data_IF_531412765413
#
_entry.id   IF_531412765413
#
_cell.length_a   1.000
_cell.length_b   1.000
_cell.length_c   1.000
_cell.angle_alpha   90.00
_cell.angle_beta   90.00
_cell.angle_gamma   90.00
#
_symmetry.space_group_name_H-M   'P 1'
#
loop_
_entity.id
_entity.type
_entity.pdbx_description
1 polymer ?
#
# COMPACT_ATOMS: atom_id res chain seq x y z
N UNK A 1 22.00 -16.67 12.54
CA UNK A 1 20.71 -17.50 12.48
C UNK A 1 19.94 -16.54 11.62
N UNK A 2 18.39 -17.14 11.84
CA UNK A 2 17.76 -16.03 11.04
C UNK A 2 17.92 -14.36 11.86
N UNK A 3 17.99 -13.08 11.51
CA UNK A 3 18.15 -12.23 12.08
C UNK A 3 17.31 -11.98 13.33
N UNK A 4 16.08 -12.20 13.47
CA UNK A 4 14.92 -12.17 14.78
C UNK A 4 15.75 -13.47 15.40
N UNK A 5 16.57 -14.28 15.03
CA UNK A 5 16.64 -14.98 16.65
C UNK A 5 18.19 -14.54 17.03
N UNK A 6 18.52 -13.66 16.30
CA UNK A 6 19.93 -13.02 17.36
C UNK A 6 19.42 -11.92 17.71
N UNK A 7 18.23 -11.35 17.64
CA UNK A 7 17.03 -10.28 18.28
C UNK A 7 16.93 -10.70 19.54
N UNK A 8 16.21 -12.38 19.35
CA UNK A 8 15.55 -13.00 20.49
C UNK A 8 16.77 -13.45 21.26
N UNK A 9 17.75 -13.86 21.16
CA UNK A 9 18.89 -14.15 21.92
C UNK A 9 19.89 -12.67 22.72
N UNK A 10 19.49 -11.20 22.22
CA UNK A 10 19.80 -10.39 22.94
C UNK A 10 18.89 -10.17 24.15
N UNK A 11 17.60 -9.94 23.99
CA UNK A 11 16.35 -10.22 24.58
C UNK A 11 16.52 -11.32 25.41
N UNK A 12 17.09 -12.17 25.40
CA UNK A 12 17.20 -13.52 26.78
C UNK A 12 18.37 -13.11 27.50
N UNK A 13 19.00 -12.50 27.09
CA UNK A 13 20.63 -12.42 27.46
C UNK A 13 20.28 -10.91 28.31
N UNK A 14 19.27 -9.85 28.07
CA UNK A 14 18.95 -8.93 28.88
C UNK A 14 17.98 -9.07 29.66
N UNK A 15 17.43 -10.37 29.64
CA UNK A 15 16.13 -10.59 30.69
C UNK A 15 16.94 -11.35 31.77
N UNK A 16 17.92 -12.25 31.53
CA UNK A 16 18.92 -12.95 31.92
C UNK A 16 19.62 -11.81 33.10
N UNK A 17 20.26 -10.94 32.62
CA UNK A 17 20.80 -10.60 33.32
C UNK A 17 19.73 -9.56 34.30
N UNK A 18 19.05 -8.80 33.70
CA UNK A 18 17.71 -8.02 34.95
C UNK A 18 17.63 -9.29 35.75
N UNK A 19 18.03 -10.33 35.69
CA UNK A 19 17.07 -11.30 37.35
C UNK A 19 18.67 -11.94 37.31
N UNK A 20 19.60 -11.70 37.24
CA UNK A 20 21.34 -11.77 37.81
C UNK A 20 21.23 -13.33 37.66
N UNK A 21 20.79 -14.07 36.23
CA UNK A 21 20.91 -15.16 36.35
C UNK A 21 22.25 -15.31 35.31
N UNK A 22 23.47 -16.30 34.86
CA UNK A 22 24.02 -16.32 33.81
C UNK A 22 23.58 -18.37 33.80
N UNK A 23 23.60 -18.11 32.20
CA UNK A 23 23.22 -19.30 31.82
C UNK A 23 24.84 -19.80 31.76
N UNK A 24 25.15 -20.90 31.84
CA UNK A 24 26.53 -21.97 31.19
C UNK A 24 26.26 -22.80 30.07
N UNK A 25 25.22 -23.38 30.00
CA UNK A 25 25.32 -24.57 29.27
C UNK A 25 24.50 -23.70 27.91
N UNK A 26 25.09 -24.00 26.51
CA UNK A 26 24.92 -23.43 25.48
C UNK A 26 23.06 -24.13 25.28
N UNK A 27 23.20 -25.58 25.54
CA UNK A 27 22.20 -26.35 25.04
C UNK A 27 20.79 -25.48 25.67
N UNK A 28 21.01 -25.31 26.50
CA UNK A 28 19.84 -24.62 27.96
C UNK A 28 19.84 -23.54 27.46
N UNK A 29 20.17 -22.60 27.00
CA UNK A 29 20.12 -21.38 26.21
C UNK A 29 19.63 -21.37 24.78
N UNK A 30 19.42 -22.04 24.11
CA UNK A 30 18.97 -22.60 23.24
C UNK A 30 17.49 -23.25 22.95
N UNK A 31 17.30 -23.76 24.07
CA UNK A 31 15.91 -24.94 25.03
C UNK A 31 15.05 -23.24 24.79
N UNK A 32 15.71 -22.50 25.76
CA UNK A 32 14.82 -21.47 26.00
C UNK A 32 14.41 -20.61 25.04
N UNK A 33 15.39 -20.11 24.21
CA UNK A 33 15.14 -19.59 22.76
C UNK A 33 14.29 -20.16 22.35
N UNK A 34 13.83 -21.20 22.42
CA UNK A 34 13.14 -22.13 21.33
C UNK A 34 11.54 -22.00 22.11
N UNK A 35 11.81 -21.57 23.30
CA UNK A 35 10.19 -21.77 24.31
C UNK A 35 9.95 -20.06 24.19
N UNK A 36 10.51 -19.36 23.87
CA UNK A 36 11.11 -17.57 23.96
C UNK A 36 10.18 -17.87 22.79
N UNK A 37 10.19 -17.88 21.76
CA UNK A 37 9.90 -18.43 20.12
C UNK A 37 8.50 -18.86 20.33
N UNK A 38 8.65 -20.34 20.63
CA UNK A 38 6.97 -20.83 20.54
C UNK A 38 6.07 -19.54 21.21
N UNK A 39 6.37 -19.30 22.62
CA UNK A 39 5.52 -18.17 23.08
C UNK A 39 5.31 -16.77 22.38
N UNK A 40 6.17 -16.60 21.47
CA UNK A 40 5.63 -15.21 20.61
C UNK A 40 5.10 -15.54 19.73
N UNK A 41 4.96 -17.24 19.17
CA UNK A 41 4.04 -17.59 17.70
C UNK A 41 2.73 -17.89 18.16
N UNK A 42 3.14 -18.42 19.14
CA UNK A 42 1.23 -18.94 19.59
C UNK A 42 0.68 -17.25 19.87
N UNK A 43 0.98 -16.55 20.77
CA UNK A 43 0.45 -15.13 20.93
C UNK A 43 0.11 -14.70 19.69
N UNK A 44 0.82 -14.53 18.37
CA UNK A 44 1.13 -13.92 16.99
C UNK A 44 -0.49 -14.65 16.37
N UNK A 45 -0.51 -16.39 16.56
CA UNK A 45 -1.36 -16.86 16.20
C UNK A 45 -2.68 -16.16 16.92
N UNK A 46 -3.13 -16.75 18.19
CA UNK A 46 -3.96 -16.35 18.63
C UNK A 46 -4.49 -14.61 18.18
N UNK A 47 -3.73 -13.66 18.36
CA UNK A 47 -4.26 -12.95 17.88
C UNK A 47 -4.54 -12.33 16.83
N UNK A 48 -3.63 -12.83 15.28
CA UNK A 48 -4.43 -13.25 14.30
C UNK A 48 -5.63 -14.16 14.00
N UNK A 49 -5.87 -15.16 14.82
CA UNK A 49 -7.13 -15.77 14.68
C UNK A 49 -8.67 -14.97 15.44
N UNK A 50 -8.15 -13.83 16.43
CA UNK A 50 -9.28 -13.13 17.17
C UNK A 50 -9.59 -11.81 15.60
N UNK A 51 -8.44 -11.57 14.88
CA UNK A 51 -8.43 -10.43 13.97
C UNK A 51 -9.21 -11.49 12.68
N UNK A 52 -9.05 -12.50 12.62
CA UNK A 52 -9.47 -13.17 11.70
C UNK A 52 -11.07 -13.04 11.82
N UNK A 53 -11.45 -13.69 13.22
CA UNK A 53 -12.56 -13.84 13.68
C UNK A 53 -13.96 -12.65 13.60
N UNK A 54 -12.60 -11.73 13.42
CA UNK A 54 -13.34 -10.24 13.93
C UNK A 54 -13.77 -10.05 12.17
N UNK A 55 -13.57 -10.34 10.93
CA UNK A 55 -13.40 -10.22 10.20
C UNK A 55 -12.41 -9.40 9.12
N UNK A 56 -11.56 -8.95 10.00
CA UNK A 56 -10.10 -8.31 9.77
C UNK A 56 -8.84 -8.87 9.81
N UNK A 57 -8.24 -8.73 8.73
CA UNK A 57 -6.59 -9.07 7.94
C UNK A 57 -5.64 -8.98 8.95
N UNK A 58 -6.05 -7.67 9.66
CA UNK A 58 -5.02 -6.96 10.67
C UNK A 58 -5.57 -6.86 12.21
N UNK A 59 -4.57 -7.41 12.81
CA UNK A 59 -4.76 -7.55 14.36
C UNK A 59 -4.62 -6.37 15.22
N UNK A 60 -5.83 -5.95 15.76
CA UNK A 60 -5.47 -4.88 16.53
C UNK A 60 -5.53 -4.74 17.97
N UNK A 61 -5.73 -4.14 18.91
CA UNK A 61 -5.64 -3.80 20.32
C UNK A 61 -6.07 -5.02 20.80
N UNK A 62 -7.45 -4.91 20.94
CA UNK A 62 -8.77 -5.44 21.36
C UNK A 62 -8.46 -7.19 21.31
N UNK A 63 -8.04 -7.46 20.03
CA UNK A 63 -6.76 -8.48 19.52
C UNK A 63 -6.30 -9.36 20.78
N UNK A 64 -5.71 -8.11 20.65
CA UNK A 64 -4.23 -8.64 22.02
C UNK A 64 -4.70 -8.50 23.28
N UNK A 65 -5.61 -8.14 23.66
CA UNK A 65 -5.94 -7.63 24.61
C UNK A 65 -7.21 -8.92 25.17
N UNK A 66 -7.32 -9.79 24.26
CA UNK A 66 -7.97 -11.07 24.31
C UNK A 66 -7.12 -11.79 24.41
N UNK A 67 -6.28 -11.92 23.59
CA UNK A 67 -5.30 -13.22 23.45
C UNK A 67 -4.74 -12.64 24.47
N UNK A 68 -4.36 -11.37 25.42
CA UNK A 68 -3.52 -11.59 26.68
C UNK A 68 -4.34 -12.39 28.03
N UNK A 69 -6.00 -11.66 28.19
CA UNK A 69 -6.51 -12.48 28.92
C UNK A 69 -6.79 -14.03 29.14
N UNK A 70 -6.73 -14.86 27.46
CA UNK A 70 -6.78 -15.65 27.40
C UNK A 70 -5.51 -16.82 27.34
N UNK A 71 -4.43 -16.01 27.88
CA UNK A 71 -3.17 -16.56 27.79
C UNK A 71 -2.91 -16.47 29.34
N UNK A 72 -4.09 -15.85 30.33
CA UNK A 72 -3.35 -15.43 31.74
C UNK A 72 -1.70 -14.61 31.48
N UNK A 73 -1.60 -13.63 30.78
CA UNK A 73 -0.61 -12.69 30.77
C UNK A 73 -1.56 -11.11 31.42
N UNK A 74 -0.66 -11.36 32.58
CA UNK A 74 -0.60 -10.07 33.18
C UNK A 74 -0.35 -8.66 32.66
N UNK A 75 -0.82 -7.57 32.68
CA UNK A 75 0.03 -6.30 31.94
C UNK A 75 0.07 -5.44 32.68
N UNK A 76 -0.64 -5.41 34.35
CA UNK A 76 -0.79 -4.48 34.95
C UNK A 76 0.80 -4.06 35.41
N UNK A 77 1.63 -4.53 35.88
CA UNK A 77 3.15 -4.12 36.05
C UNK A 77 3.68 -3.70 35.06
N UNK A 78 3.62 -4.03 33.98
CA UNK A 78 3.93 -3.58 32.56
C UNK A 78 4.19 -1.90 32.48
N UNK A 79 4.01 -1.42 33.25
CA UNK A 79 4.06 0.54 32.61
C UNK A 79 4.83 0.56 34.05
N UNK A 80 4.89 0.10 35.55
CA UNK A 80 5.60 0.08 36.30
C UNK A 80 7.30 -0.19 36.31
N UNK A 81 7.35 -1.93 35.20
CA UNK A 81 8.59 -1.66 35.10
C UNK A 81 9.19 -0.88 33.92
N UNK A 82 8.39 -0.53 32.98
CA UNK A 82 8.51 0.55 31.94
C UNK A 82 9.43 1.91 32.55
N UNK A 83 8.76 2.50 33.45
CA UNK A 83 9.38 3.18 34.46
C UNK A 83 10.29 3.40 35.51
N UNK A 84 10.24 2.06 35.86
CA UNK A 84 11.16 2.04 36.68
C UNK A 84 12.79 1.63 36.01
N UNK A 85 12.88 1.83 34.86
CA UNK A 85 14.26 0.97 34.46
C UNK A 85 13.85 2.33 33.03
N UNK A 86 14.23 3.38 33.15
CA UNK A 86 14.34 4.40 32.27
C UNK A 86 15.54 4.25 30.71
N UNK A 87 16.94 3.87 31.85
CA UNK A 87 17.91 3.58 31.18
C UNK A 87 18.48 2.15 30.47
N UNK A 88 17.66 0.63 31.08
CA UNK A 88 18.29 0.04 30.61
C UNK A 88 17.91 -0.86 29.49
N UNK A 89 16.42 -0.38 28.76
CA UNK A 89 16.24 -0.92 27.56
C UNK A 89 16.99 -0.35 26.52
N UNK A 90 18.22 -1.02 26.26
CA UNK A 90 18.99 -1.14 25.26
C UNK A 90 17.69 -2.13 23.91
N UNK A 91 17.53 -0.44 23.61
CA UNK A 91 16.60 -0.66 22.09
C UNK A 91 17.18 -1.63 21.66
N UNK A 92 16.57 -2.97 21.27
CA UNK A 92 16.52 -3.81 20.81
C UNK A 92 16.27 -3.48 19.00
N UNK A 93 17.12 -3.14 18.20
CA UNK A 93 16.87 -2.82 17.12
C UNK A 93 16.43 -3.80 15.95
N UNK A 94 15.29 -4.37 16.08
CA UNK A 94 14.91 -5.16 14.77
C UNK A 94 15.37 -4.70 13.37
N UNK A 95 15.70 -4.99 12.37
CA UNK A 95 16.06 -4.43 11.28
C UNK A 95 14.76 -4.94 10.69
N UNK A 96 13.97 -3.79 10.01
CA UNK A 96 12.96 -4.12 9.21
C UNK A 96 12.47 -5.47 8.30
N UNK A 97 11.71 -6.51 8.01
CA UNK A 97 11.66 -6.93 7.12
C UNK A 97 11.93 -6.76 5.70
N UNK A 98 12.63 -7.22 5.47
CA UNK A 98 13.25 -6.57 3.96
C UNK A 98 12.66 -8.42 3.30
N UNK A 99 11.30 -8.27 3.15
CA UNK A 99 10.24 -8.89 2.60
C UNK A 99 10.20 -8.68 1.02
N UNK A 100 11.29 -9.63 0.46
CA UNK A 100 11.24 -9.82 -0.96
C UNK A 100 10.52 -9.79 -1.81
N UNK A 101 10.17 -8.50 -2.63
CA UNK A 101 8.59 -9.50 -3.61
C UNK A 101 8.42 -10.46 -4.08
N UNK A 102 9.81 -11.37 -4.60
CA UNK A 102 9.94 -12.58 -4.80
C UNK A 102 9.65 -13.88 -3.70
N UNK A 103 9.01 -13.39 -2.28
CA UNK A 103 8.86 -14.39 -1.74
C UNK A 103 7.32 -14.86 -1.42
N UNK A 104 6.50 -13.81 -2.03
CA UNK A 104 4.76 -13.78 -2.04
C UNK A 104 4.60 -14.79 -3.62
N UNK A 105 5.56 -14.90 -4.35
CA UNK A 105 5.46 -15.33 -5.95
C UNK A 105 5.63 -16.98 -5.73
N UNK A 106 6.10 -17.65 -4.84
CA UNK A 106 6.20 -18.75 -4.77
C UNK A 106 5.37 -19.38 -4.17
N UNK A 107 3.79 -18.78 -4.93
CA UNK A 107 2.27 -19.93 -4.82
C UNK A 107 2.56 -20.96 -5.05
N UNK A 108 2.15 -22.48 -4.63
CA UNK A 108 2.22 -23.67 -5.02
C UNK A 108 1.82 -23.32 -6.47
N UNK A 109 2.26 -23.77 -7.44
CA UNK A 109 1.58 -24.44 -8.54
C UNK A 109 0.32 -24.91 -8.25
N UNK A 110 -0.90 -24.29 -8.48
CA UNK A 110 -2.21 -25.14 -8.86
C UNK A 110 -1.58 -26.15 -9.11
N UNK A 111 -2.26 -27.32 -8.63
CA UNK A 111 -2.42 -28.76 -9.22
C UNK A 111 -3.59 -29.02 -10.27
N UNK A 112 -3.51 -28.20 -11.56
CA UNK A 112 -4.69 -28.19 -12.11
C UNK A 112 -4.99 -29.38 -12.92
N UNK A 113 -3.74 -30.18 -12.99
CA UNK A 113 -3.58 -31.39 -13.62
C UNK A 113 -3.74 -32.66 -12.76
N UNK A 114 -4.15 -32.72 -11.81
CA UNK A 114 -4.23 -34.30 -10.98
C UNK A 114 -5.97 -34.55 -11.60
N UNK A 115 -6.21 -34.82 -12.37
CA UNK A 115 -7.36 -35.77 -12.84
C UNK A 115 -7.65 -36.91 -11.92
N UNK A 116 -6.77 -37.33 -11.23
CA UNK A 116 -7.24 -38.38 -10.21
C UNK A 116 -7.25 -38.10 -8.93
N UNK A 117 -8.48 -38.36 -8.36
CA UNK A 117 -9.31 -37.57 -6.62
C UNK A 117 -7.98 -38.49 -6.04
N UNK A 118 -7.56 -39.51 -6.31
CA UNK A 118 -6.96 -40.11 -4.93
C UNK A 118 -5.73 -39.59 -5.35
N UNK A 119 -4.95 -38.52 -5.79
CA UNK A 119 -3.89 -37.87 -5.37
C UNK A 119 -4.14 -36.55 -4.62
N UNK A 120 -5.46 -35.84 -4.83
CA UNK A 120 -5.79 -35.30 -3.71
C UNK A 120 -5.95 -35.54 -2.51
N UNK A 121 -6.60 -36.61 -1.99
CA UNK A 121 -7.00 -37.49 -0.76
C UNK A 121 -5.96 -37.30 -0.08
N UNK A 122 -4.74 -37.50 -0.45
CA UNK A 122 -3.31 -37.83 0.46
C UNK A 122 -2.79 -36.62 0.93
N UNK A 123 -2.89 -35.44 0.35
CA UNK A 123 -2.12 -34.16 0.72
C UNK A 123 -3.15 -33.03 0.96
N UNK A 124 -4.49 -33.21 1.11
CA UNK A 124 -5.53 -32.22 1.69
C UNK A 124 -5.81 -31.98 3.05
N UNK A 125 -4.78 -30.60 3.28
CA UNK A 125 -4.78 -30.38 4.70
C UNK A 125 -6.39 -29.86 5.50
N UNK A 126 -7.19 -30.32 4.53
CA UNK A 126 -8.88 -30.49 4.58
C UNK A 126 -9.11 -31.59 5.09
N UNK A 127 -9.44 -31.50 6.50
CA UNK A 127 -10.18 -32.92 7.43
C UNK A 127 -11.47 -33.12 6.46
N UNK A 128 -11.34 -34.70 6.56
CA UNK A 128 -12.46 -35.72 5.59
C UNK A 128 -13.73 -35.24 5.90
N UNK A 129 -14.22 -34.72 7.92
CA UNK A 129 -15.28 -34.15 8.35
C UNK A 129 -15.84 -33.16 7.57
N UNK A 130 -15.08 -32.13 6.95
CA UNK A 130 -15.54 -30.56 6.19
C UNK A 130 -16.25 -31.55 4.66
N UNK A 131 -17.59 -31.75 4.52
CA UNK A 131 -18.28 -31.23 2.71
C UNK A 131 -17.31 -30.99 1.79
N UNK A 132 -17.14 -31.82 0.56
CA UNK A 132 -16.18 -31.87 -0.39
C UNK A 132 -16.81 -30.46 -1.08
N UNK A 133 -15.53 -30.01 -1.41
CA UNK A 133 -15.96 -28.56 -2.13
C UNK A 133 -16.76 -28.59 -3.48
N UNK A 134 -18.16 -27.53 -3.62
CA UNK A 134 -19.20 -27.35 -5.06
C UNK A 134 -18.30 -27.96 -6.07
N UNK A 135 -18.80 -28.93 -6.94
CA UNK A 135 -18.49 -28.87 -8.11
C UNK A 135 -18.33 -27.72 -8.74
N UNK A 136 -17.63 -27.67 -9.82
CA UNK A 136 -17.13 -26.04 -10.72
C UNK A 136 -18.31 -26.08 -11.38
N UNK A 137 -19.57 -26.83 -11.56
CA UNK A 137 -20.98 -25.70 -11.83
C UNK A 137 -21.62 -25.13 -11.39
N UNK A 138 -21.29 -25.48 -9.93
CA UNK A 138 -21.89 -25.15 -8.33
C UNK A 138 -21.39 -23.32 -8.38
N UNK A 139 -20.12 -22.83 -9.19
CA UNK A 139 -19.74 -21.67 -8.94
C UNK A 139 -19.66 -21.13 -10.28
N UNK A 140 -20.79 -19.57 -10.03
CA UNK A 140 -20.27 -18.43 -11.23
C UNK A 140 -19.40 -18.40 -11.99
N UNK A 141 -19.91 -18.82 -13.23
CA UNK A 141 -17.94 -18.93 -13.91
C UNK A 141 -17.90 -17.33 -14.84
N UNK A 142 -16.86 -16.22 -13.46
CA UNK A 142 -16.83 -15.48 -13.89
C UNK A 142 -15.84 -15.19 -15.29
N UNK A 143 -16.10 -14.96 -16.22
CA UNK A 143 -14.81 -14.79 -17.33
C UNK A 143 -13.66 -13.54 -17.10
N UNK A 144 -12.86 -14.28 -16.40
CA UNK A 144 -11.80 -13.40 -16.30
C UNK A 144 -11.24 -13.68 -17.48
N UNK A 145 -11.63 -12.34 -18.39
CA UNK A 145 -10.70 -11.62 -19.18
C UNK A 145 -9.10 -11.49 -18.98
N UNK A 146 -8.12 -12.54 -19.15
CA UNK A 146 -6.95 -12.19 -18.78
C UNK A 146 -6.90 -10.92 -20.00
N UNK A 147 -6.65 -9.45 -19.31
CA UNK A 147 -6.44 -8.52 -20.08
C UNK A 147 -4.82 -8.44 -20.86
N UNK A 148 -4.57 -9.18 -21.81
CA UNK A 148 -3.60 -9.70 -22.63
C UNK A 148 -3.10 -8.19 -22.97
N UNK A 149 -3.80 -7.00 -23.22
CA UNK A 149 -3.02 -5.58 -23.40
C UNK A 149 -2.46 -5.00 -22.12
N UNK A 150 -0.51 -5.04 -22.22
CA UNK A 150 -0.08 -4.31 -21.39
C UNK A 150 0.85 -3.09 -21.92
N UNK A 151 -0.04 -2.66 -22.91
CA UNK A 151 0.82 -1.43 -23.74
C UNK A 151 0.34 -0.34 -22.80
N UNK A 152 1.70 0.60 -22.34
CA UNK A 152 1.68 1.63 -21.62
C UNK A 152 -0.05 2.42 -21.67
N UNK A 153 -0.74 2.55 -22.83
CA UNK A 153 -1.48 3.51 -23.04
C UNK A 153 -2.83 2.52 -21.91
N UNK A 154 -2.71 1.16 -22.55
CA UNK A 154 -3.66 0.37 -21.85
C UNK A 154 -3.68 0.99 -20.14
N UNK A 155 -2.52 0.47 -19.73
CA UNK A 155 -2.23 0.59 -18.14
C UNK A 155 -2.43 1.79 -17.32
N UNK A 156 -2.01 3.03 -18.32
CA UNK A 156 -2.38 4.03 -17.86
C UNK A 156 -3.65 4.69 -17.41
N UNK A 157 -4.46 4.10 -18.67
CA UNK A 157 -6.23 4.70 -18.61
C UNK A 157 -6.13 3.60 -17.75
N UNK A 158 -6.27 2.42 -17.52
CA UNK A 158 -6.74 1.26 -16.22
C UNK A 158 -6.51 1.84 -15.19
N UNK A 159 -5.36 2.50 -14.34
CA UNK A 159 -4.82 2.99 -13.50
C UNK A 159 -5.84 4.52 -13.21
N UNK A 160 -5.98 5.37 -14.09
CA UNK A 160 -7.02 6.28 -14.13
C UNK A 160 -8.49 6.43 -13.55
N UNK A 161 -8.67 5.00 -14.26
CA UNK A 161 -10.23 4.50 -14.45
C UNK A 161 -9.95 3.89 -12.95
N UNK A 162 -9.58 3.33 -12.20
CA UNK A 162 -9.21 2.78 -10.80
C UNK A 162 -9.15 3.93 -9.49
N UNK A 163 -8.37 4.63 -10.09
CA UNK A 163 -8.57 6.35 -9.03
C UNK A 163 -9.32 6.84 -9.17
N UNK A 164 -9.95 6.91 -10.30
CA UNK A 164 -11.32 7.80 -10.54
C UNK A 164 -12.75 6.79 -9.28
N UNK A 165 -12.36 5.67 -9.75
CA UNK A 165 -13.15 4.78 -9.39
C UNK A 165 -13.16 4.29 -7.22
N UNK A 166 -12.37 4.65 -6.92
CA UNK A 166 -11.85 4.66 -5.43
C UNK A 166 -12.08 6.21 -4.72
N UNK A 167 -11.88 7.30 -5.43
CA UNK A 167 -12.30 8.41 -5.16
C UNK A 167 -13.71 8.77 -5.54
N UNK A 168 -14.45 8.38 -6.26
CA UNK A 168 -15.79 7.79 -6.20
C UNK A 168 -16.86 7.06 -5.02
N UNK A 169 -16.04 5.69 -4.93
CA UNK A 169 -16.62 5.01 -4.01
C UNK A 169 -15.95 5.96 -2.25
N UNK A 170 -15.41 6.37 -2.24
CA UNK A 170 -14.53 7.14 -1.26
C UNK A 170 -15.57 8.28 -0.88
N UNK A 171 -15.98 9.50 -2.24
CA UNK A 171 -17.28 10.63 -1.86
C UNK A 171 -18.57 9.62 -1.63
N UNK A 172 -18.66 8.76 -2.03
CA UNK A 172 -19.98 8.06 -1.80
C UNK A 172 -20.59 7.26 0.01
N UNK A 173 -18.86 6.98 0.24
CA UNK A 173 -19.17 6.42 1.68
C UNK A 173 -19.32 7.77 2.60
N UNK A 174 -18.20 8.85 1.84
CA UNK A 174 -18.40 10.21 2.60
C UNK A 174 -19.87 10.82 3.28
N UNK A 175 -20.33 10.73 1.98
CA UNK A 175 -22.07 11.13 1.37
C UNK A 175 -22.82 10.14 2.12
N UNK A 176 -22.77 8.76 2.75
CA UNK A 176 -23.45 8.04 3.58
C UNK A 176 -23.02 8.45 5.31
N UNK A 177 -21.88 8.93 5.41
CA UNK A 177 -21.24 8.84 6.85
C UNK A 177 -21.58 10.33 7.44
N UNK A 178 -21.35 11.12 6.32
CA UNK A 178 -21.61 12.42 7.13
C UNK A 178 -23.31 13.35 6.95
N UNK A 179 -23.32 13.92 7.68
CA UNK A 179 -24.57 14.80 7.01
C UNK A 179 -24.14 15.77 5.98
N UNK A 180 -25.30 15.81 4.95
CA UNK A 180 -25.07 15.93 3.49
C UNK A 180 -26.52 16.74 3.08
N UNK A 181 -26.59 18.13 2.23
CA UNK A 181 -27.52 18.77 1.59
C UNK A 181 -27.46 18.39 0.33
N UNK A 182 -28.98 18.30 -0.38
CA UNK A 182 -29.22 18.33 -1.88
C UNK A 182 -29.17 19.86 -2.01
N UNK A 183 -27.93 19.79 -3.26
CA UNK A 183 -28.48 21.33 -3.51
C UNK A 183 -29.48 21.20 -4.33
N UNK A 184 -30.14 19.99 -4.97
CA UNK A 184 -31.07 19.87 -6.06
C UNK A 184 -32.54 19.25 -5.72
N UNK A 185 -33.86 19.87 -5.74
CA UNK A 185 -34.94 19.34 -4.83
C UNK A 185 -35.36 18.39 -5.93
N UNK A 186 -34.56 17.79 -7.45
CA UNK A 186 -35.38 16.97 -8.42
C UNK A 186 -34.22 15.45 -8.09
N UNK A 187 -33.77 15.50 -8.16
CA UNK A 187 -32.15 14.57 -7.76
C UNK A 187 -31.94 13.82 -6.63
N UNK A 188 -33.19 13.90 -5.98
CA UNK A 188 -33.25 13.33 -4.67
C UNK A 188 -32.75 11.60 -4.37
N UNK A 189 -33.37 10.90 -5.48
CA UNK A 189 -32.88 9.88 -5.81
C UNK A 189 -31.81 9.59 -6.02
N UNK A 190 -30.56 10.03 -6.97
CA UNK A 190 -29.54 9.78 -7.60
C UNK A 190 -28.78 10.76 -7.53
N UNK A 191 -27.71 9.82 -6.43
CA UNK A 191 -27.28 10.76 -5.56
C UNK A 191 -25.93 11.95 -5.81
N UNK A 192 -26.49 12.11 -7.07
CA UNK A 192 -25.91 13.15 -7.89
C UNK A 192 -26.96 14.71 -7.03
N UNK A 193 -25.48 15.70 -7.01
CA UNK A 193 -25.58 17.16 -6.41
C UNK A 193 -26.08 17.16 -4.86
N UNK A 194 -25.54 16.10 -4.14
CA UNK A 194 -25.88 15.60 -2.93
C UNK A 194 -24.17 16.31 -2.34
N UNK A 195 -23.87 17.62 -1.56
CA UNK A 195 -22.66 17.61 -0.68
C UNK A 195 -22.46 17.72 0.95
N UNK A 196 -21.15 17.49 1.25
CA UNK A 196 -21.56 17.35 2.37
C UNK A 196 -21.85 18.89 3.53
N UNK A 197 -22.41 18.42 4.48
CA UNK A 197 -22.58 19.66 5.54
C UNK A 197 -21.34 19.68 6.25
N UNK A 198 -20.50 20.39 5.99
CA UNK A 198 -19.32 20.21 6.59
C UNK A 198 -19.24 21.39 7.34
N UNK A 199 -19.78 22.01 8.25
CA UNK A 199 -19.97 23.42 9.48
C UNK A 199 -19.08 24.12 8.97
N UNK A 200 -18.59 25.46 9.94
CA UNK A 200 -17.63 26.50 9.30
C UNK A 200 -16.41 25.24 9.97
N UNK A 201 -15.17 25.76 8.62
CA UNK A 201 -13.87 24.56 8.73
C UNK A 201 -13.38 25.49 10.65
N UNK A 202 -12.85 24.28 11.19
CA UNK A 202 -12.31 24.41 12.71
C UNK A 202 -10.82 24.95 12.62
N UNK A 203 -10.70 25.39 11.83
CA UNK A 203 -9.42 25.61 11.09
C UNK A 203 -9.46 26.30 9.64
N UNK A 204 -8.86 28.18 10.14
CA UNK A 204 -8.74 29.02 8.75
C UNK A 204 -8.10 28.30 7.62
N UNK A 205 -8.60 28.76 6.11
CA UNK A 205 -7.79 27.64 5.25
C UNK A 205 -6.52 28.84 4.95
N UNK A 206 -6.16 29.61 5.12
CA UNK A 206 -5.27 30.33 5.13
C UNK A 206 -4.12 30.14 6.49
N UNK A 207 -4.60 29.71 7.15
CA UNK A 207 -3.95 28.76 8.41
C UNK A 207 -2.47 28.26 8.17
N UNK A 208 -2.44 27.36 7.47
CA UNK A 208 -1.57 26.51 6.58
C UNK A 208 -0.56 26.76 6.05
N UNK A 209 -1.13 28.31 5.14
CA UNK A 209 -0.18 28.93 4.44
C UNK A 209 0.66 30.15 4.99
N UNK A 210 0.15 30.64 6.60
CA UNK A 210 0.70 30.46 7.76
C UNK A 210 1.62 29.91 8.33
N UNK A 211 1.66 28.91 8.37
CA UNK A 211 2.37 27.73 9.38
C UNK A 211 4.15 27.78 8.49
N UNK A 212 5.34 28.27 9.37
CA UNK A 212 6.46 27.83 8.43
C UNK A 212 6.63 26.24 8.04
N UNK A 213 6.43 26.52 6.65
CA UNK A 213 7.04 25.02 6.14
C UNK A 213 8.25 25.31 5.98
N UNK A 214 9.19 24.49 6.35
CA UNK A 214 10.75 24.44 5.73
C UNK A 214 10.45 23.32 4.57
N UNK A 215 10.25 24.59 3.54
CA UNK A 215 10.00 24.54 2.36
C UNK A 215 12.31 24.87 1.96
N UNK A 216 12.62 23.85 2.38
CA UNK A 216 14.09 24.02 1.83
C UNK A 216 13.86 23.87 0.46
N UNK A 217 14.39 24.80 -0.26
CA UNK A 217 14.12 24.69 -1.88
C UNK A 217 15.53 24.29 -2.09
N UNK A 218 15.75 23.14 -2.59
CA UNK A 218 17.05 22.14 -3.36
C UNK A 218 17.42 23.10 -4.25
N UNK A 219 17.21 23.87 -5.26
CA UNK A 219 17.35 24.98 -5.90
C UNK A 219 17.49 26.61 -5.27
N UNK A 220 19.10 27.09 -5.33
CA UNK A 220 18.81 27.79 -5.01
C UNK A 220 18.52 29.06 -5.95
N UNK A 221 17.21 29.61 -5.81
CA UNK A 221 16.68 30.32 -7.25
C UNK A 221 17.73 31.68 -7.12
N UNK A 222 18.76 31.91 -6.64
CA UNK A 222 19.75 32.92 -6.71
C UNK A 222 20.82 32.21 -6.95
N UNK A 223 20.86 31.52 -7.73
CA UNK A 223 22.49 30.91 -8.13
C UNK A 223 22.57 31.28 -9.84
N UNK A 224 23.00 32.20 -10.34
CA UNK A 224 23.40 32.44 -11.68
C UNK A 224 22.91 31.12 -12.41
N UNK A 225 22.13 30.88 -13.41
CA UNK A 225 22.05 29.94 -13.99
C UNK A 225 22.98 30.24 -15.32
N UNK A 226 24.37 29.90 -15.26
CA UNK A 226 24.86 29.69 -16.27
C UNK A 226 24.69 29.17 -17.43
N UNK A 227 23.96 28.24 -17.47
CA UNK A 227 23.95 27.49 -18.33
C UNK A 227 22.18 27.56 -19.02
N UNK A 228 21.80 28.40 -20.07
CA UNK A 228 20.49 28.45 -20.59
C UNK A 228 20.52 26.73 -21.14
N UNK A 229 19.77 26.26 -20.11
CA UNK A 229 19.66 24.29 -20.88
C UNK A 229 18.42 24.48 -22.38
N UNK A 230 19.20 23.77 -23.12
CA UNK A 230 18.64 23.58 -24.75
C UNK A 230 16.86 23.96 -24.43
N UNK A 231 16.40 23.17 -23.15
CA UNK A 231 15.12 23.23 -23.43
C UNK A 231 13.98 24.49 -22.80
N UNK A 232 15.06 25.57 -22.43
CA UNK A 232 14.46 26.69 -22.22
C UNK A 232 14.77 27.57 -23.74
N UNK A 233 15.13 27.41 -24.48
CA UNK A 233 15.23 28.06 -25.91
C UNK A 233 14.04 27.73 -26.73
N UNK A 234 13.73 26.49 -26.32
CA UNK A 234 12.23 25.76 -27.13
C UNK A 234 11.17 26.63 -25.87
N UNK A 235 10.95 27.32 -25.17
CA UNK A 235 10.21 27.61 -24.34
C UNK A 235 9.57 29.01 -25.35
N UNK A 236 8.45 28.92 -25.81
CA UNK A 236 7.70 29.65 -26.73
C UNK A 236 7.48 31.25 -25.82
N UNK A 237 7.79 31.28 -24.58
CA UNK A 237 7.37 32.41 -24.04
C UNK A 237 9.14 33.42 -23.99
N UNK A 238 9.84 32.78 -24.39
CA UNK A 238 10.85 33.70 -24.20
C UNK A 238 11.43 33.70 -26.36
N UNK A 239 10.55 33.17 -26.61
CA UNK A 239 10.81 33.91 -28.29
C UNK A 239 10.40 35.09 -28.60
N UNK A 240 11.12 36.05 -29.07
CA UNK A 240 10.90 37.48 -29.35
C UNK A 240 9.33 37.78 -29.76
N UNK A 241 8.73 38.46 -29.72
CA UNK A 241 7.25 38.30 -29.91
C UNK A 241 6.94 38.71 -31.60
N UNK A 242 6.14 38.09 -32.14
CA UNK A 242 6.39 37.86 -33.86
C UNK A 242 5.65 38.98 -34.03
N UNK A 243 5.94 40.60 -34.27
CA UNK A 243 5.89 41.50 -35.28
C UNK A 243 4.71 40.88 -36.58
N UNK A 244 3.35 40.52 -36.13
CA UNK A 244 2.66 39.98 -37.40
C UNK A 244 1.63 41.58 -37.47
N UNK A 245 2.50 42.36 -38.61
CA UNK A 245 1.53 43.34 -39.48
C UNK A 245 0.61 42.98 -40.19
N UNK A 246 -0.45 43.81 -39.91
CA UNK A 246 -2.08 43.63 -40.38
C UNK A 246 -2.51 42.92 -41.45
N UNK A 247 -3.33 41.93 -41.87
CA UNK A 247 -4.03 42.07 -42.36
C UNK A 247 -5.32 41.57 -42.21
N UNK A 248 -6.87 41.70 -43.02
CA UNK A 248 -7.67 41.86 -42.12
C UNK A 248 -8.91 41.00 -42.40
N UNK A 249 -9.75 41.26 -41.33
CA UNK A 249 -11.16 40.17 -41.18
C UNK A 249 -11.90 40.48 -42.42
N UNK A 250 -12.33 38.60 -42.58
CA UNK A 250 -13.20 38.11 -43.32
C UNK A 250 -13.55 36.85 -43.43
N UNK A 251 -14.20 36.36 -43.16
CA UNK A 251 -14.65 34.62 -43.72
C UNK A 251 -14.71 33.46 -42.68
N UNK A 252 -15.61 33.08 -42.06
CA UNK A 252 -16.13 31.83 -41.60
C UNK A 252 -15.24 30.81 -40.80
N UNK A 253 -15.15 30.74 -39.43
CA UNK A 253 -14.65 29.54 -38.61
C UNK A 253 -15.62 28.33 -39.08
N UNK A 254 -15.49 27.36 -40.10
CA UNK A 254 -15.49 25.92 -39.46
C UNK A 254 -14.81 25.71 -38.83
N UNK A 255 -14.80 24.61 -37.60
CA UNK A 255 -13.87 23.76 -36.63
C UNK A 255 -13.22 22.71 -37.25
N UNK A 256 -12.39 23.12 -38.14
CA UNK A 256 -11.79 21.59 -38.39
C UNK A 256 -10.49 21.52 -37.17
N UNK A 257 -10.70 20.18 -36.73
CA UNK A 257 -10.01 19.65 -35.63
C UNK A 257 -8.54 19.52 -36.20
N UNK A 258 -7.52 20.73 -35.91
CA UNK A 258 -6.47 20.22 -35.57
C UNK A 258 -5.71 19.48 -34.81
N UNK A 259 -5.30 17.96 -36.07
CA UNK A 259 -5.14 16.87 -35.00
C UNK A 259 -3.23 17.16 -35.30
N UNK A 260 -3.12 17.10 -33.92
CA UNK A 260 -1.74 17.42 -34.09
C UNK A 260 -0.76 16.31 -33.99
N UNK A 261 -0.25 16.80 -35.51
CA UNK A 261 0.84 15.86 -35.82
C UNK A 261 2.04 15.83 -35.13
N UNK A 262 2.30 15.01 -34.16
CA UNK A 262 3.53 14.56 -33.47
C UNK A 262 5.23 14.99 -34.08
N UNK A 263 5.87 15.40 -33.63
CA UNK A 263 7.22 15.92 -34.47
C UNK A 263 8.35 14.55 -34.39
N UNK A 264 7.91 14.30 -35.91
CA UNK A 264 8.68 13.46 -36.95
C UNK A 264 10.18 13.59 -36.69
N UNK A 265 11.29 12.79 -35.30
CA UNK A 265 12.41 13.18 -35.61
C UNK A 265 13.39 11.54 -35.72
N UNK A 266 14.28 11.71 -35.97
CA UNK A 266 15.15 10.53 -36.97
C UNK A 266 15.73 9.91 -36.46
N UNK A 267 15.64 8.29 -36.63
CA UNK A 267 16.31 6.92 -36.12
C UNK A 267 16.04 6.28 -37.00
N UNK A 268 17.17 6.41 -38.23
CA UNK A 268 16.88 5.26 -38.77
C UNK A 268 17.90 4.06 -38.27
N UNK A 269 17.91 2.67 -38.27
CA UNK A 269 18.34 1.59 -38.10
C UNK A 269 17.58 0.69 -39.06
N UNK A 270 18.43 0.94 -40.05
CA UNK A 270 18.40 -0.40 -41.25
C UNK A 270 19.11 -1.55 -40.55
N UNK A 271 18.70 -2.33 -40.71
CA UNK A 271 19.54 -4.00 -40.82
C UNK A 271 18.64 -4.88 -41.87
N UNK A 272 19.52 -4.92 -42.96
CA UNK A 272 19.84 -5.78 -44.15
C UNK A 272 18.89 -6.84 -44.22
N UNK A 273 18.58 -7.24 -45.13
CA UNK A 273 17.90 -8.14 -45.21
C UNK A 273 18.68 -10.07 -45.38
N UNK A 274 18.67 -10.81 -45.49
CA UNK A 274 19.04 -12.22 -45.93
C UNK A 274 18.41 -12.66 -47.07
N UNK A 275 18.74 -12.44 -48.37
CA UNK A 275 18.58 -13.85 -49.52
C UNK A 275 19.84 -13.44 -50.76
#
# INVERSE_FOLDING_TARGET
MNTYDEVLATVLDNLLASKNCEVVDDVLRQSMLELLRGKFREIARQTTNWSNHAGRCAPSYFDLERTFIRMNIKVGELKAMYEGQPDSLVLVECNAPETQDQDFHSVPQPVLSSTKAVELASTTYIPDHLPPFPGAHTYKSSTIEKVTDRSYVAMRNRHAENELNTQNALNQYYLRCNPNISLFEETQRDGSGHVLDLGPPKKLPYSDALMPRNQVFDTDIYAPIEVITHKALDCRYLEKPKLHSSRPSSGNFEEEDVEMEEPCSPGGLGIEKPN
#
